data_IF_039257485418
#
_entry.id   IF_039257485418
#
_cell.length_a   1.000
_cell.length_b   1.000
_cell.length_c   1.000
_cell.angle_alpha   90.00
_cell.angle_beta   90.00
_cell.angle_gamma   90.00
#
_symmetry.space_group_name_H-M   'P 1'
#
loop_
_entity.id
_entity.type
_entity.pdbx_description
1 polymer ?
#
# COMPACT_ATOMS: atom_id res chain seq x y z
N UNK A 1 16.78 -12.84 -9.30
CA UNK A 1 15.03 -12.38 -9.45
C UNK A 1 14.77 -11.54 -10.21
N UNK A 2 13.12 -11.62 -10.94
CA UNK A 2 12.62 -10.84 -11.61
C UNK A 2 11.21 -10.77 -11.57
N UNK A 3 10.61 -9.32 -12.21
CA UNK A 3 9.40 -9.84 -12.15
C UNK A 3 8.42 -10.23 -12.53
N UNK A 4 8.79 -11.11 -13.58
CA UNK A 4 8.07 -12.19 -13.99
C UNK A 4 8.10 -13.70 -13.23
N UNK A 5 8.39 -13.01 -12.20
CA UNK A 5 8.91 -14.63 -10.97
C UNK A 5 7.49 -14.48 -10.10
N UNK A 6 6.85 -13.84 -10.07
CA UNK A 6 5.68 -12.59 -9.31
C UNK A 6 4.48 -13.45 -10.23
N UNK A 7 3.96 -14.40 -8.92
CA UNK A 7 2.63 -15.31 -9.78
C UNK A 7 1.34 -14.34 -9.43
N UNK A 8 0.13 -14.90 -10.35
CA UNK A 8 -1.25 -14.15 -9.27
C UNK A 8 -1.39 -15.39 -8.45
N UNK A 9 -1.96 -14.81 -7.51
CA UNK A 9 -2.39 -15.61 -6.07
C UNK A 9 -1.29 -15.64 -4.86
N UNK A 10 0.09 -15.31 -5.20
CA UNK A 10 0.97 -15.07 -4.28
C UNK A 10 0.25 -13.91 -3.44
N UNK A 11 0.74 -13.82 -2.25
CA UNK A 11 0.07 -13.15 -0.83
C UNK A 11 2.03 -12.62 -0.72
N UNK A 12 1.58 -11.48 -0.24
CA UNK A 12 2.38 -10.64 1.16
C UNK A 12 1.78 -9.94 2.38
N UNK A 13 2.57 -10.51 3.50
CA UNK A 13 1.89 -9.60 4.64
C UNK A 13 2.40 -8.67 5.54
N UNK A 14 2.49 -6.93 5.84
CA UNK A 14 2.99 -6.35 6.67
C UNK A 14 1.85 -6.33 8.10
N UNK A 15 2.68 -6.02 9.11
CA UNK A 15 2.33 -5.24 10.30
C UNK A 15 2.68 -4.23 10.79
N UNK A 16 1.38 -3.34 11.75
CA UNK A 16 1.75 -2.11 12.28
C UNK A 16 1.01 -2.89 13.65
N UNK A 17 1.79 -1.88 14.76
CA UNK A 17 0.89 -1.37 15.89
C UNK A 17 0.26 -0.36 15.89
N UNK A 18 -0.89 0.16 16.29
CA UNK A 18 -2.03 0.90 16.02
C UNK A 18 -1.18 2.18 17.14
N UNK A 19 -0.62 3.10 16.71
CA UNK A 19 0.00 4.35 17.31
C UNK A 19 -0.43 5.32 17.10
N UNK A 20 -0.44 6.59 18.42
CA UNK A 20 -0.59 7.68 17.92
C UNK A 20 -0.26 8.71 16.14
N UNK A 21 0.75 7.98 15.80
CA UNK A 21 0.82 8.72 14.62
C UNK A 21 -0.03 8.22 13.59
N UNK A 22 -0.83 7.08 14.20
CA UNK A 22 -1.74 6.68 12.79
C UNK A 22 -3.54 7.06 13.22
N UNK A 23 -3.82 7.67 13.90
CA UNK A 23 -5.17 8.22 14.75
C UNK A 23 -5.66 8.92 13.38
N UNK A 24 -6.68 8.68 13.47
CA UNK A 24 -8.00 9.43 12.48
C UNK A 24 -8.08 10.99 13.42
N UNK A 25 -7.43 10.79 14.56
CA UNK A 25 -8.04 12.28 15.06
C UNK A 25 -6.85 13.31 15.30
N UNK A 26 -5.81 12.49 14.49
CA UNK A 26 -4.31 13.62 14.31
C UNK A 26 -4.67 14.26 12.63
N UNK A 27 -5.80 13.93 11.83
CA UNK A 27 -5.70 13.88 10.44
C UNK A 27 -7.18 15.01 11.01
N UNK A 28 -8.48 14.56 11.16
CA UNK A 28 -9.34 15.35 11.33
C UNK A 28 -9.88 15.81 12.70
N UNK A 29 -10.18 17.07 13.25
CA UNK A 29 -10.66 16.77 14.64
C UNK A 29 -11.65 16.61 14.83
N UNK A 30 -11.75 16.09 16.17
CA UNK A 30 -13.26 15.87 16.64
C UNK A 30 -13.11 13.84 16.27
N UNK A 31 -12.78 13.32 15.27
CA UNK A 31 -12.23 12.30 14.93
C UNK A 31 -11.85 11.56 16.50
N UNK A 32 -12.25 9.89 16.68
CA UNK A 32 -12.12 9.35 17.30
C UNK A 32 -10.24 8.96 17.26
N UNK A 33 -9.27 8.51 18.10
CA UNK A 33 -8.44 8.02 18.15
C UNK A 33 -8.38 6.10 18.02
N UNK A 34 -8.37 6.12 16.82
CA UNK A 34 -8.30 4.70 16.26
C UNK A 34 -7.56 4.93 14.49
N UNK A 35 -7.49 3.82 14.75
CA UNK A 35 -6.24 3.48 13.47
C UNK A 35 -7.04 4.20 12.47
N UNK A 36 -6.71 5.46 11.39
CA UNK A 36 -7.02 6.07 10.37
C UNK A 36 -7.13 4.91 9.06
N UNK A 37 -8.45 5.50 8.02
CA UNK A 37 -8.07 5.24 6.57
C UNK A 37 -6.98 5.77 6.09
N UNK A 38 -6.46 6.68 5.99
CA UNK A 38 -4.95 7.01 5.35
C UNK A 38 -4.00 6.14 5.83
N UNK A 39 -4.02 5.56 7.19
CA UNK A 39 -3.03 4.66 7.89
C UNK A 39 -3.23 3.45 7.21
N UNK A 40 -4.18 3.12 7.30
CA UNK A 40 -4.85 1.59 6.56
C UNK A 40 -3.87 1.72 5.16
N UNK A 41 -4.63 2.82 4.32
CA UNK A 41 -3.94 3.14 2.93
C UNK A 41 -2.46 2.55 2.79
N UNK A 42 -1.58 3.36 3.66
CA UNK A 42 -0.47 3.62 3.72
C UNK A 42 -0.14 2.35 4.36
N UNK A 43 -0.31 1.29 4.81
CA UNK A 43 -0.42 -0.49 5.25
C UNK A 43 -0.04 -0.94 4.30
N UNK A 44 -1.35 -1.28 3.32
CA UNK A 44 -1.53 -1.92 2.12
C UNK A 44 -0.38 -1.41 1.21
N UNK A 45 -0.55 -0.46 0.89
CA UNK A 45 0.29 0.50 -0.09
C UNK A 45 2.33 0.04 0.23
N UNK A 46 2.86 -0.08 1.37
CA UNK A 46 3.89 -0.33 2.10
C UNK A 46 4.09 -1.74 1.95
N UNK A 47 3.47 -2.74 2.09
CA UNK A 47 3.54 -3.93 1.55
C UNK A 47 3.29 -4.69 0.33
N UNK A 48 2.51 -4.12 -0.57
CA UNK A 48 2.47 -4.27 -2.10
C UNK A 48 4.22 -3.69 -2.63
N UNK A 49 4.57 -2.53 -2.55
CA UNK A 49 5.72 -1.67 -2.49
C UNK A 49 6.77 -2.89 -1.92
N UNK A 50 7.02 -2.70 -0.98
CA UNK A 50 8.29 -3.60 -0.57
C UNK A 50 7.97 -5.04 -1.02
N UNK A 51 6.88 -5.89 -0.86
CA UNK A 51 7.32 -6.92 -1.81
C UNK A 51 7.43 -6.86 -2.90
N UNK A 52 7.09 -6.10 -4.28
CA UNK A 52 7.70 -6.46 -5.72
C UNK A 52 8.86 -5.59 -5.79
N UNK A 53 9.44 -4.82 -4.68
CA UNK A 53 10.60 -4.20 -4.72
C UNK A 53 11.70 -5.17 -4.54
N UNK A 54 11.53 -6.26 -4.07
CA UNK A 54 12.40 -7.44 -4.09
C UNK A 54 12.53 -8.17 -5.41
N UNK A 55 12.04 -8.07 -6.25
CA UNK A 55 12.06 -8.68 -7.63
C UNK A 55 12.22 -7.51 -8.69
N UNK A 56 12.65 -6.04 -8.09
CA UNK A 56 13.02 -5.16 -9.31
C UNK A 56 14.30 -5.27 -9.87
N UNK A 57 14.86 -4.39 -10.68
CA UNK A 57 16.18 -4.21 -11.07
C UNK A 57 16.29 -2.80 -10.07
N UNK A 58 17.85 -2.59 -9.71
CA UNK A 58 18.46 -1.42 -8.79
C UNK A 58 17.58 0.19 -9.41
N UNK A 59 17.44 0.11 -10.67
CA UNK A 59 17.10 1.40 -11.14
C UNK A 59 15.54 1.33 -11.12
N UNK A 60 14.81 0.44 -11.13
CA UNK A 60 13.28 0.29 -10.78
C UNK A 60 12.75 0.46 -10.01
N UNK A 61 11.48 1.28 -9.96
CA UNK A 61 10.23 1.16 -8.22
C UNK A 61 9.50 1.50 -8.86
N UNK A 62 8.25 1.43 -7.95
CA UNK A 62 6.83 1.07 -8.27
C UNK A 62 5.88 2.06 -8.04
N UNK A 63 5.25 2.91 -8.48
CA UNK A 63 4.14 3.97 -7.73
C UNK A 63 3.31 3.63 -7.85
N UNK A 64 2.16 3.93 -6.91
CA UNK A 64 0.99 3.52 -6.66
C UNK A 64 -0.01 4.54 -7.76
N UNK A 65 -1.11 4.20 -8.34
CA UNK A 65 -1.84 4.81 -9.29
C UNK A 65 -3.14 4.58 -8.90
N UNK A 66 -4.02 3.62 -7.66
CA UNK A 66 -4.76 3.82 -7.31
C UNK A 66 -5.12 2.68 -6.11
N UNK A 67 -5.91 3.00 -5.24
CA UNK A 67 -6.16 2.34 -4.08
C UNK A 67 -7.98 2.13 -3.60
N UNK A 68 -8.25 1.40 -3.43
CA UNK A 68 -9.82 1.25 -3.05
C UNK A 68 -9.67 0.63 -1.95
N UNK A 69 -10.34 1.42 -0.58
CA UNK A 69 -10.19 0.85 0.88
C UNK A 69 -11.90 0.84 1.26
N UNK A 70 -11.93 -0.07 1.54
CA UNK A 70 -13.46 -0.24 2.36
C UNK A 70 -13.26 -0.50 3.82
N UNK A 71 -12.95 0.41 4.37
CA UNK A 71 -12.88 0.73 6.26
C UNK A 71 -13.31 -0.06 6.90
N UNK A 72 -14.13 -1.09 7.09
CA UNK A 72 -14.81 -1.94 8.04
C UNK A 72 -15.10 -1.88 9.55
N UNK A 73 -14.24 -1.75 10.20
CA UNK A 73 -13.90 -1.73 11.47
C UNK A 73 -12.77 -0.98 12.11
N UNK A 74 -13.24 -0.29 13.30
CA UNK A 74 -12.23 0.62 13.87
C UNK A 74 -11.23 -0.18 14.59
N UNK A 75 -10.04 0.15 15.14
CA UNK A 75 -8.84 -0.32 15.63
C UNK A 75 -8.39 0.52 16.37
N UNK A 76 -8.18 0.34 17.92
CA UNK A 76 -8.10 1.03 19.14
C UNK A 76 -6.45 1.32 19.15
N UNK A 77 -5.91 2.07 20.16
CA UNK A 77 -3.71 2.22 20.79
C UNK A 77 -3.69 0.50 20.87
N UNK A 78 -2.61 0.28 20.22
CA UNK A 78 -2.05 -1.07 21.04
C UNK A 78 -2.38 -2.06 19.94
N UNK A 79 -3.20 -1.96 19.49
CA UNK A 79 -3.82 -3.51 18.41
C UNK A 79 -2.92 -3.67 17.01
N UNK A 80 -2.79 -5.07 16.94
CA UNK A 80 -1.75 -4.99 15.72
C UNK A 80 -2.56 -5.01 13.98
N UNK A 81 -2.26 -4.00 13.36
CA UNK A 81 -3.33 -4.57 12.14
C UNK A 81 -2.09 -4.88 11.24
N UNK A 82 -2.84 -6.14 10.29
CA UNK A 82 -2.08 -6.73 9.63
C UNK A 82 -2.56 -6.76 8.39
N UNK A 83 -1.75 -6.42 7.04
CA UNK A 83 -2.64 -6.24 5.93
C UNK A 83 -1.85 -7.51 5.00
N UNK A 84 -2.65 -8.04 4.41
CA UNK A 84 -2.41 -9.27 3.55
C UNK A 84 -2.81 -8.71 1.83
N UNK A 85 -1.56 -8.28 0.87
CA UNK A 85 -1.98 -8.63 -0.31
C UNK A 85 -2.13 -9.59 -1.28
N UNK A 86 -3.02 -9.66 -2.07
CA UNK A 86 -2.28 -10.96 -3.14
C UNK A 86 -2.43 -10.02 -4.36
N UNK A 87 -1.48 -10.87 -5.42
CA UNK A 87 -1.85 -10.18 -7.05
C UNK A 87 -2.70 -10.99 -7.41
N UNK A 88 -3.00 -9.83 -8.04
CA UNK A 88 -4.80 -10.49 -9.02
C UNK A 88 -3.80 -10.42 -10.65
N UNK A 89 -2.92 -9.84 -10.96
CA UNK A 89 -2.92 -9.69 -12.37
C UNK A 89 -1.30 -9.25 -12.31
N UNK A 90 -0.81 -9.25 -13.30
CA UNK A 90 0.61 -8.91 -13.96
C UNK A 90 0.38 -8.54 -15.19
N UNK A 91 0.24 -7.56 -15.90
CA UNK A 91 0.47 -6.73 -17.67
C UNK A 91 1.46 -6.40 -17.84
N UNK A 92 2.46 -6.64 -18.34
CA UNK A 92 3.44 -5.76 -18.54
C UNK A 92 4.05 -5.05 -17.02
N UNK A 93 4.14 -3.82 -16.88
CA UNK A 93 4.17 -3.31 -15.76
C UNK A 93 3.38 -2.83 -15.09
N UNK A 94 1.70 -2.70 -15.51
CA UNK A 94 0.76 -3.29 -14.43
C UNK A 94 0.72 -4.01 -13.39
N UNK A 95 0.54 -4.05 -11.72
CA UNK A 95 0.60 -4.80 -11.13
C UNK A 95 -1.12 -4.20 -10.65
N UNK A 96 -1.70 -5.49 -10.28
CA UNK A 96 -2.94 -5.40 -9.63
C UNK A 96 -3.12 -6.42 -8.11
N UNK A 97 -3.50 -5.77 -7.57
CA UNK A 97 -4.08 -6.46 -6.14
C UNK A 97 -5.42 -6.57 -5.43
N UNK A 98 -5.29 -7.37 -4.38
CA UNK A 98 -6.63 -7.58 -4.03
C UNK A 98 -5.81 -7.25 -2.28
N UNK A 99 -6.80 -6.93 -1.64
CA UNK A 99 -5.90 -6.97 -0.17
C UNK A 99 -7.53 -6.83 1.03
N UNK A 100 -6.52 -7.42 2.15
CA UNK A 100 -7.43 -7.35 3.27
C UNK A 100 -6.62 -7.30 4.39
N UNK A 101 -7.25 -6.71 5.39
CA UNK A 101 -6.41 -6.62 6.57
C UNK A 101 -7.32 -6.73 8.13
N UNK A 102 -6.83 -7.05 9.34
CA UNK A 102 -7.23 -7.65 10.17
C UNK A 102 -6.84 -6.98 11.54
N UNK A 103 -7.67 -6.47 12.55
CA UNK A 103 -6.57 -6.69 13.97
C UNK A 103 -6.69 -7.64 14.60
N UNK A 104 -6.98 -8.90 14.67
CA UNK A 104 -7.08 -10.06 15.43
C UNK A 104 -8.35 -10.20 15.46
N UNK A 105 -8.95 -9.34 15.44
CA UNK A 105 -10.58 -9.47 16.34
C UNK A 105 -12.02 -9.30 15.08
N UNK A 106 -11.43 -8.44 14.27
CA UNK A 106 -12.34 -8.11 12.91
C UNK A 106 -11.59 -7.87 11.85
N UNK A 107 -12.19 -7.66 10.67
CA UNK A 107 -11.70 -7.97 9.57
C UNK A 107 -11.38 -6.08 9.34
N UNK A 108 -10.92 -5.28 9.38
CA UNK A 108 -10.12 -4.16 9.79
C UNK A 108 -10.92 -3.42 8.35
N UNK A 109 -10.31 -3.76 7.12
CA UNK A 109 -10.55 -3.46 6.02
C UNK A 109 -10.52 -4.00 4.53
N UNK A 110 -10.64 -4.17 3.46
CA UNK A 110 -10.76 -4.82 2.00
C UNK A 110 -10.34 -3.94 0.98
N UNK A 111 -10.13 -4.38 -0.04
CA UNK A 111 -10.25 -3.80 -0.88
C UNK A 111 -9.21 -3.78 -2.28
N UNK A 112 -9.32 -3.30 -3.08
CA UNK A 112 -8.02 -3.22 -4.37
C UNK A 112 -7.01 -2.07 -4.19
N UNK A 113 -5.81 -2.67 -5.12
CA UNK A 113 -4.61 -1.18 -4.97
C UNK A 113 -3.95 -1.91 -6.21
N UNK A 114 -3.24 -0.93 -7.67
CA UNK A 114 -2.71 -1.13 -8.42
C UNK A 114 -1.35 -0.39 -8.44
N UNK A 115 -0.06 -0.88 -8.94
CA UNK A 115 0.68 -0.08 -8.95
C UNK A 115 1.58 -0.07 -10.24
N UNK A 116 2.53 0.91 -10.95
CA UNK A 116 3.29 0.67 -11.89
C UNK A 116 4.64 0.54 -11.81
N UNK A 117 5.33 -0.30 -12.32
CA UNK A 117 6.90 -0.13 -12.66
C UNK A 117 7.48 0.86 -13.26
N UNK A 118 8.20 1.63 -12.71
CA UNK A 118 8.55 2.69 -13.42
C UNK A 118 10.33 3.01 -13.30
N UNK A 119 11.31 3.53 -14.68
CA UNK A 119 11.96 3.47 -14.62
C UNK A 119 13.17 5.17 -13.12
N UNK A 120 13.16 4.76 -12.34
CA UNK A 120 13.88 5.79 -11.80
C UNK A 120 14.22 7.59 -12.29
N UNK A 121 15.62 6.73 -13.06
CA UNK A 121 16.40 8.21 -14.03
C UNK A 121 15.08 8.49 -14.45
N UNK A 122 14.24 8.29 -15.59
CA UNK A 122 13.22 8.46 -16.07
C UNK A 122 12.14 9.62 -15.59
N UNK A 123 11.28 8.44 -14.47
CA UNK A 123 10.35 9.34 -13.55
C UNK A 123 11.01 10.40 -12.87
N UNK A 124 12.25 10.79 -12.77
CA UNK A 124 12.47 12.09 -12.03
C UNK A 124 13.31 13.06 -12.63
N UNK A 125 13.80 12.75 -13.82
CA UNK A 125 13.47 13.76 -14.92
C UNK A 125 12.42 14.36 -15.50
N UNK A 126 11.19 13.24 -15.97
CA UNK A 126 9.53 13.73 -15.73
C UNK A 126 9.16 14.86 -14.88
N UNK A 127 9.63 14.52 -13.26
CA UNK A 127 8.94 15.40 -12.34
C UNK A 127 9.92 16.50 -12.41
N UNK A 128 11.37 16.86 -12.76
CA UNK A 128 11.86 17.80 -13.08
C UNK A 128 11.51 19.33 -13.99
N UNK A 129 10.60 18.01 -15.16
CA UNK A 129 10.27 19.12 -16.15
C UNK A 129 8.99 19.32 -15.85
N UNK A 130 8.26 18.36 -15.21
CA UNK A 130 7.11 19.22 -14.41
C UNK A 130 7.12 20.32 -13.71
N UNK A 131 8.03 20.43 -13.03
CA UNK A 131 8.38 20.62 -11.72
C UNK A 131 8.97 22.39 -12.37
N UNK A 132 9.52 22.70 -13.13
CA UNK A 132 9.80 23.66 -14.19
C UNK A 132 9.07 24.21 -14.78
N UNK A 133 8.29 23.81 -15.09
CA UNK A 133 6.48 24.48 -15.68
C UNK A 133 5.53 25.01 -14.64
N UNK A 134 6.03 24.98 -13.48
CA UNK A 134 5.13 25.33 -12.45
C UNK A 134 5.27 26.83 -12.21
#
# INVERSE_FOLDING_TARGET
MALEDLKPGETASLSVVCSREHFASGIVDGTPDVFSTPALGALVEKTAAEWVAQELAPEQMTVGSQIVINHTAATPEGMTVTATVTLAALEGRVLDFTWTATDGVDEVGNGTHQRFVVDRPRFEQRLATKKAQA
#
